data_IF_871880901419
#
_entry.id   IF_871880901419
#
_cell.length_a   1.000
_cell.length_b   1.000
_cell.length_c   1.000
_cell.angle_alpha   90.00
_cell.angle_beta   90.00
_cell.angle_gamma   90.00
#
_symmetry.space_group_name_H-M   'P 1'
#
loop_
_entity.id
_entity.type
_entity.pdbx_description
1 polymer ?
#
# COMPACT_ATOMS: atom_id res chain seq x y z
N UNK A 1 -24.96 -0.31 -21.43
CA UNK A 1 -24.36 1.03 -20.87
C UNK A 1 -24.81 1.20 -19.66
N UNK A 2 -25.50 0.28 -18.74
CA UNK A 2 -26.28 0.98 -17.86
C UNK A 2 -26.17 0.41 -16.05
N UNK A 3 -24.91 -0.70 -16.50
CA UNK A 3 -24.14 -1.34 -15.73
C UNK A 3 -22.81 -0.14 -14.98
N UNK A 4 -22.57 0.69 -15.78
CA UNK A 4 -21.36 1.35 -15.05
C UNK A 4 -22.18 3.40 -14.36
N UNK A 5 -23.47 3.07 -14.19
CA UNK A 5 -24.11 4.18 -13.62
C UNK A 5 -24.48 3.93 -11.97
N UNK A 6 -24.50 2.83 -12.18
CA UNK A 6 -24.93 2.25 -10.43
C UNK A 6 -23.68 2.08 -9.94
N UNK A 7 -22.03 2.00 -10.43
CA UNK A 7 -21.08 2.38 -9.97
C UNK A 7 -20.85 3.47 -9.61
N UNK A 8 -20.73 4.46 -10.51
CA UNK A 8 -20.76 5.74 -10.45
C UNK A 8 -21.33 6.54 -9.05
N UNK A 9 -22.73 6.16 -9.38
CA UNK A 9 -23.23 6.32 -8.17
C UNK A 9 -22.70 5.78 -6.64
N UNK A 10 -22.16 4.68 -6.52
CA UNK A 10 -22.07 3.86 -5.32
C UNK A 10 -20.40 4.84 -4.97
N UNK A 11 -19.34 4.80 -6.22
CA UNK A 11 -18.45 5.58 -5.66
C UNK A 11 -18.14 7.54 -5.08
N UNK A 12 -19.53 7.57 -5.77
CA UNK A 12 -19.88 9.11 -5.01
C UNK A 12 -20.13 9.15 -3.96
N UNK A 13 -21.21 8.68 -3.27
CA UNK A 13 -21.54 8.00 -2.49
C UNK A 13 -20.62 7.76 -1.23
N UNK A 14 -19.67 6.98 -1.47
CA UNK A 14 -18.51 6.16 -0.81
C UNK A 14 -18.01 7.74 -0.52
N UNK A 15 -17.37 8.31 -1.41
CA UNK A 15 -16.59 9.70 -1.47
C UNK A 15 -17.62 10.61 -0.17
N UNK A 16 -18.79 10.88 -0.30
CA UNK A 16 -19.74 11.35 0.75
C UNK A 16 -19.73 10.96 2.01
N UNK A 17 -19.74 9.54 1.78
CA UNK A 17 -19.70 8.82 3.38
C UNK A 17 -18.53 8.81 3.90
N UNK A 18 -17.15 8.48 2.70
CA UNK A 18 -15.95 8.77 3.90
C UNK A 18 -15.57 10.55 4.41
N UNK A 19 -15.92 11.35 3.45
CA UNK A 19 -16.04 12.44 3.60
C UNK A 19 -16.67 13.21 4.69
N UNK A 20 -18.30 12.65 4.96
CA UNK A 20 -19.44 12.61 5.81
C UNK A 20 -18.73 12.23 6.74
N UNK A 21 -18.15 10.76 7.48
CA UNK A 21 -17.84 10.47 8.32
C UNK A 21 -16.13 10.93 8.87
N UNK A 22 -15.73 11.53 8.05
CA UNK A 22 -14.02 12.25 8.62
C UNK A 22 -14.61 13.30 8.94
N UNK A 23 -15.62 14.28 8.52
CA UNK A 23 -15.49 15.76 8.50
C UNK A 23 -16.94 16.20 9.73
N UNK A 24 -17.73 14.80 10.06
CA UNK A 24 -18.21 15.45 11.36
C UNK A 24 -17.51 15.06 12.88
N UNK A 25 -16.35 15.35 12.56
CA UNK A 25 -15.59 15.36 14.06
C UNK A 25 -14.73 16.18 14.25
N UNK A 26 -14.33 17.34 13.28
CA UNK A 26 -13.51 18.06 13.39
C UNK A 26 -13.89 18.75 14.93
N UNK A 27 -14.93 19.06 15.30
CA UNK A 27 -14.96 19.87 16.46
C UNK A 27 -14.40 19.10 18.08
N UNK A 28 -14.37 17.75 18.02
CA UNK A 28 -13.96 16.53 19.25
C UNK A 28 -13.49 15.25 18.53
N UNK A 29 -11.98 15.22 18.96
CA UNK A 29 -11.78 14.04 18.92
C UNK A 29 -12.59 12.80 19.45
N UNK A 30 -13.14 12.50 18.17
CA UNK A 30 -13.91 11.02 18.67
C UNK A 30 -12.89 9.91 18.92
N UNK A 31 -12.95 8.89 20.05
CA UNK A 31 -12.20 8.13 20.35
C UNK A 31 -12.07 7.13 19.58
N UNK A 32 -10.52 6.78 19.83
CA UNK A 32 -9.59 6.36 18.52
C UNK A 32 -10.42 5.05 18.18
N UNK A 33 -11.27 4.20 19.12
CA UNK A 33 -11.63 2.69 18.79
C UNK A 33 -13.34 2.90 18.12
N UNK A 34 -14.42 4.34 18.27
CA UNK A 34 -15.05 4.89 17.05
C UNK A 34 -14.67 4.76 16.18
N UNK A 35 -13.59 5.58 15.56
CA UNK A 35 -12.87 5.42 14.60
C UNK A 35 -12.83 4.69 13.77
N UNK A 36 -11.96 3.19 14.58
CA UNK A 36 -11.78 2.02 13.98
C UNK A 36 -13.53 1.26 13.77
N UNK A 37 -14.26 1.08 14.68
CA UNK A 37 -15.07 0.68 14.61
C UNK A 37 -16.15 1.30 13.20
N UNK A 38 -16.35 2.94 12.81
CA UNK A 38 -17.00 3.59 11.54
C UNK A 38 -15.84 2.57 10.23
N UNK A 39 -14.51 2.42 10.73
CA UNK A 39 -14.22 2.61 8.79
C UNK A 39 -14.12 0.90 8.67
N UNK A 40 -14.66 0.04 9.68
CA UNK A 40 -14.73 -1.00 9.45
C UNK A 40 -16.20 -1.65 8.87
N UNK A 41 -17.22 -0.84 9.55
CA UNK A 41 -18.87 -0.43 9.20
C UNK A 41 -18.86 -0.31 7.58
N UNK A 42 -18.29 1.10 7.71
CA UNK A 42 -18.10 1.43 6.01
C UNK A 42 -17.26 0.51 5.26
N UNK A 43 -16.60 -0.40 5.15
CA UNK A 43 -15.69 -1.38 4.47
C UNK A 43 -16.66 -2.33 4.27
N UNK A 44 -17.70 -2.83 5.46
CA UNK A 44 -18.60 -4.07 4.90
C UNK A 44 -19.64 -3.39 3.99
N UNK A 45 -20.33 -2.12 4.42
CA UNK A 45 -21.27 -1.27 3.80
C UNK A 45 -20.94 -1.52 2.42
N UNK A 46 -19.58 -0.72 1.97
CA UNK A 46 -18.98 -0.79 0.94
C UNK A 46 -18.72 -1.70 -0.29
N UNK A 47 -18.31 -3.15 0.99
CA UNK A 47 -18.28 -4.65 -0.14
C UNK A 47 -19.61 -5.12 -0.58
N UNK A 48 -20.78 -4.74 0.48
CA UNK A 48 -21.71 -5.38 0.12
C UNK A 48 -22.38 -4.54 -0.91
N UNK A 49 -22.39 -3.34 -1.20
CA UNK A 49 -22.84 -2.55 -2.28
C UNK A 49 -22.14 -2.57 -3.40
N UNK A 50 -20.80 -3.42 -3.55
CA UNK A 50 -20.21 -2.90 -4.42
C UNK A 50 -19.61 -4.43 -5.18
N UNK A 51 -20.14 -5.53 -5.18
CA UNK A 51 -20.14 -6.97 -5.39
C UNK A 51 -18.89 -7.00 -6.29
N UNK A 52 -17.84 -8.48 -5.96
CA UNK A 52 -16.82 -8.26 -6.47
C UNK A 52 -17.05 -9.45 -7.94
N UNK A 53 -16.19 -8.41 -9.24
CA UNK A 53 -16.19 -8.92 -10.52
C UNK A 53 -15.16 -9.33 -11.00
N UNK A 54 -14.24 -9.59 -10.50
CA UNK A 54 -13.01 -10.29 -11.48
C UNK A 54 -13.65 -11.56 -11.68
N UNK A 55 -13.23 -12.08 -12.96
CA UNK A 55 -13.36 -13.87 -13.53
C UNK A 55 -12.31 -14.23 -13.07
N UNK A 56 -12.92 -15.55 -12.29
CA UNK A 56 -12.19 -16.25 -11.80
C UNK A 56 -10.95 -17.01 -12.74
N UNK A 57 -9.40 -16.62 -12.47
CA UNK A 57 -8.35 -17.02 -13.39
C UNK A 57 -8.51 -18.60 -13.33
N UNK A 58 -8.36 -19.11 -14.64
CA UNK A 58 -8.09 -20.59 -14.45
C UNK A 58 -7.25 -21.22 -13.71
N UNK A 59 -6.31 -20.83 -13.56
CA UNK A 59 -5.12 -21.05 -12.86
C UNK A 59 -5.30 -21.16 -10.78
N UNK A 60 -6.55 -20.36 -10.41
CA UNK A 60 -7.16 -20.51 -9.60
C UNK A 60 -8.11 -21.72 -9.30
N UNK A 61 -9.00 -21.54 -10.23
CA UNK A 61 -10.10 -22.80 -10.32
C UNK A 61 -9.74 -24.05 -10.44
N UNK A 62 -8.39 -24.44 -11.39
CA UNK A 62 -7.34 -25.32 -11.08
C UNK A 62 -6.65 -26.13 -9.42
N UNK A 63 -6.53 -25.11 -8.88
CA UNK A 63 -6.24 -24.56 -7.27
C UNK A 63 -6.92 -25.35 -6.77
N UNK A 64 -8.23 -24.72 -6.77
CA UNK A 64 -9.27 -24.59 -6.30
C UNK A 64 -10.03 -26.44 -6.38
N UNK A 65 -10.02 -26.41 -7.32
CA UNK A 65 -10.20 -27.77 -7.68
C UNK A 65 -9.58 -29.22 -6.45
N UNK A 66 -8.26 -28.68 -6.68
CA UNK A 66 -7.06 -29.54 -5.93
C UNK A 66 -7.38 -29.54 -4.35
N UNK A 67 -8.38 -28.77 -4.03
CA UNK A 67 -7.89 -28.27 -2.49
C UNK A 67 -9.51 -29.01 -2.01
N UNK A 68 -9.70 -30.17 -0.52
CA UNK A 68 -10.71 -30.38 -0.33
C UNK A 68 -11.52 -29.23 0.51
N UNK A 69 -12.60 -29.00 0.19
CA UNK A 69 -13.33 -28.27 0.56
C UNK A 69 -13.89 -28.07 2.27
N UNK A 70 -13.22 -28.14 3.01
CA UNK A 70 -13.39 -27.97 4.68
C UNK A 70 -14.65 -27.06 4.74
N UNK A 71 -15.96 -26.58 4.90
CA UNK A 71 -16.57 -26.24 5.27
C UNK A 71 -15.95 -24.86 5.44
N UNK A 72 -16.30 -23.73 4.91
CA UNK A 72 -16.00 -22.28 5.53
C UNK A 72 -16.24 -21.93 6.22
N UNK A 73 -15.77 -21.26 7.50
CA UNK A 73 -16.62 -20.46 8.53
C UNK A 73 -15.99 -19.14 8.57
N UNK A 74 -17.03 -18.49 7.74
CA UNK A 74 -16.21 -16.79 7.66
C UNK A 74 -17.42 -16.42 9.26
N UNK A 75 -16.21 -15.97 10.16
CA UNK A 75 -16.74 -15.23 11.11
C UNK A 75 -16.81 -13.68 11.29
N UNK A 76 -17.59 -13.42 11.24
CA UNK A 76 -18.07 -11.75 11.18
C UNK A 76 -17.07 -11.29 11.99
N UNK A 77 -16.51 -9.75 11.72
CA UNK A 77 -15.51 -9.03 12.26
C UNK A 77 -14.30 -8.43 11.76
N UNK A 78 -13.61 -7.91 12.32
CA UNK A 78 -12.47 -7.16 12.08
C UNK A 78 -11.33 -7.97 11.39
N UNK A 79 -11.03 -9.18 12.67
CA UNK A 79 -10.22 -10.53 11.99
C UNK A 79 -11.22 -11.27 11.51
N UNK A 80 -11.70 -11.29 10.51
CA UNK A 80 -11.99 -12.01 9.68
C UNK A 80 -10.73 -13.24 9.72
N UNK A 81 -11.84 -14.72 9.97
CA UNK A 81 -10.44 -15.76 10.14
C UNK A 81 -10.42 -15.85 8.76
N UNK A 82 -8.50 -16.29 8.36
CA UNK A 82 -8.56 -16.59 6.88
C UNK A 82 -8.03 -18.08 7.58
N UNK A 83 -8.42 -18.70 8.70
CA UNK A 83 -7.88 -20.54 8.56
C UNK A 83 -9.10 -21.00 8.28
N UNK A 84 -8.33 -21.75 7.36
CA UNK A 84 -9.35 -22.70 6.62
C UNK A 84 -9.70 -22.39 4.94
N UNK A 85 -9.40 -20.82 4.91
CA UNK A 85 -9.47 -20.56 3.47
C UNK A 85 -9.06 -21.23 2.56
N UNK A 86 -9.80 -21.47 1.47
CA UNK A 86 -8.82 -21.89 0.01
C UNK A 86 -8.62 -21.13 -0.73
N UNK A 87 -8.92 -20.06 0.07
CA UNK A 87 -8.64 -18.33 -0.82
C UNK A 87 -7.24 -18.34 -1.70
N UNK A 88 -6.90 -18.10 -2.62
CA UNK A 88 -5.80 -17.88 -2.86
C UNK A 88 -5.42 -16.05 -3.00
N UNK A 89 -4.60 -15.86 -1.77
CA UNK A 89 -3.73 -14.77 -1.54
C UNK A 89 -3.20 -13.61 -3.15
N UNK A 90 -4.18 -13.10 -3.31
CA UNK A 90 -3.59 -11.74 -4.65
C UNK A 90 -3.50 -11.01 -4.44
N UNK A 91 -2.25 -10.38 -4.55
CA UNK A 91 -1.56 -8.98 -4.12
C UNK A 91 -1.65 -8.11 -5.44
N UNK A 92 -2.64 -6.85 -5.43
CA UNK A 92 -2.00 -6.10 -6.05
C UNK A 92 -0.68 -5.36 -5.89
N UNK A 93 0.07 -5.74 -6.47
CA UNK A 93 1.18 -4.70 -6.43
C UNK A 93 1.86 -3.62 -6.76
N UNK A 94 1.78 -2.62 -5.96
CA UNK A 94 1.74 -1.17 -6.40
C UNK A 94 2.90 -1.10 -6.27
N UNK A 95 3.96 -0.92 -7.69
CA UNK A 95 5.37 -1.06 -7.45
C UNK A 95 6.11 -0.08 -6.60
N UNK A 96 7.55 -0.57 -6.78
CA UNK A 96 7.98 0.44 -5.52
C UNK A 96 7.61 0.08 -3.86
N UNK A 97 6.49 -0.68 -3.55
CA UNK A 97 5.80 -0.80 -2.21
C UNK A 97 6.38 -1.90 -2.01
N UNK A 98 7.51 -2.77 -2.14
CA UNK A 98 8.36 -3.55 -1.52
C UNK A 98 7.24 -4.94 -2.05
N UNK A 99 6.97 -4.93 -3.08
CA UNK A 99 6.19 -6.37 -3.53
C UNK A 99 6.94 -8.14 -3.45
N UNK A 100 8.33 -7.49 -3.75
CA UNK A 100 9.29 -8.80 -4.05
C UNK A 100 9.59 -9.18 -2.01
N UNK A 101 9.55 -8.07 -1.58
CA UNK A 101 9.56 -8.71 0.27
C UNK A 101 8.40 -9.10 0.78
N UNK A 102 7.44 -8.31 0.20
CA UNK A 102 5.94 -8.78 0.86
C UNK A 102 5.36 -10.44 0.66
N UNK A 103 5.41 -10.12 -1.45
CA UNK A 103 5.56 -11.91 -1.69
C UNK A 103 6.17 -13.09 -1.01
N UNK A 104 7.30 -12.63 -0.84
CA UNK A 104 8.06 -13.93 0.17
C UNK A 104 7.61 -14.00 1.60
N UNK A 105 7.30 -13.15 1.90
CA UNK A 105 6.84 -13.12 3.53
C UNK A 105 5.43 -13.72 3.23
N UNK A 106 4.33 -13.20 2.38
CA UNK A 106 3.14 -13.91 2.15
C UNK A 106 3.20 -15.18 1.75
N UNK A 107 4.02 -15.80 0.55
CA UNK A 107 4.44 -17.52 0.48
C UNK A 107 5.02 -18.10 1.67
N UNK A 108 5.49 -17.92 2.97
CA UNK A 108 5.81 -18.46 4.16
C UNK A 108 4.08 -18.99 4.61
N UNK A 109 3.18 -17.99 4.89
CA UNK A 109 1.76 -18.40 4.97
C UNK A 109 0.98 -18.69 4.19
N UNK A 110 0.66 -19.18 2.88
CA UNK A 110 0.02 -19.67 1.92
C UNK A 110 0.59 -19.65 0.49
N UNK A 111 0.41 -20.50 -0.24
CA UNK A 111 1.30 -20.25 -1.57
C UNK A 111 0.27 -21.63 -2.28
N UNK A 112 0.02 -20.69 -3.49
CA UNK A 112 0.96 -20.12 -4.20
C UNK A 112 0.55 -18.56 -3.84
N UNK A 113 0.99 -17.30 -3.82
CA UNK A 113 0.47 -15.98 -3.88
C UNK A 113 0.30 -15.55 -5.26
N UNK A 114 -0.64 -15.02 -5.55
CA UNK A 114 -0.68 -14.43 -7.02
C UNK A 114 -0.71 -13.21 -6.95
N UNK A 115 -1.02 -12.17 -8.07
CA UNK A 115 -0.88 -10.89 -8.57
C UNK A 115 0.31 -10.41 -8.96
N UNK A 116 0.09 -9.25 -9.40
CA UNK A 116 1.13 -8.69 -10.51
C UNK A 116 1.07 -7.45 -9.96
N UNK A 117 1.81 -6.45 -10.34
CA UNK A 117 1.72 -4.96 -10.91
C UNK A 117 0.76 -4.68 -12.23
N UNK A 118 -0.69 -4.49 -11.28
CA UNK A 118 -1.90 -4.39 -11.83
C UNK A 118 -2.83 -3.64 -11.40
N UNK A 119 -4.00 -3.16 -12.17
CA UNK A 119 -4.95 -2.53 -11.30
C UNK A 119 -6.03 -3.47 -10.06
N UNK A 120 -6.26 -2.45 -9.72
CA UNK A 120 -6.89 -3.13 -8.31
C UNK A 120 -8.30 -3.76 -8.21
N UNK A 121 -9.29 -2.90 -8.94
CA UNK A 121 -10.50 -3.35 -8.99
C UNK A 121 -11.00 -4.53 -9.95
N UNK A 122 -10.47 -3.93 -11.07
CA UNK A 122 -10.91 -5.14 -11.88
C UNK A 122 -10.18 -6.83 -11.29
N UNK A 123 -9.52 -7.15 -10.23
CA UNK A 123 -8.97 -8.32 -10.10
C UNK A 123 -9.09 -8.56 -8.12
N UNK A 124 -10.37 -8.00 -7.65
CA UNK A 124 -11.05 -8.02 -6.98
C UNK A 124 -12.19 -9.73 -7.10
N UNK A 125 -12.08 -10.31 -5.80
CA UNK A 125 -12.94 -11.45 -6.05
C UNK A 125 -13.08 -11.82 -4.90
N UNK A 126 -14.61 -12.81 -5.20
CA UNK A 126 -14.89 -13.34 -3.37
C UNK A 126 -13.89 -14.70 -3.36
N UNK A 127 -13.61 -15.30 -4.30
CA UNK A 127 -12.21 -16.51 -3.83
C UNK A 127 -11.12 -15.97 -3.77
N UNK A 128 -11.22 -14.74 -3.44
CA UNK A 128 -9.30 -14.49 -3.35
C UNK A 128 -9.52 -13.70 -1.80
N UNK A 129 -8.07 -13.48 -1.37
CA UNK A 129 -8.20 -12.52 -0.42
C UNK A 129 -7.05 -11.70 -0.96
N UNK A 130 -8.04 -10.58 -1.06
CA UNK A 130 -7.19 -8.90 -1.93
C UNK A 130 -6.00 -8.38 -0.33
N UNK A 131 -4.81 -8.48 -1.20
CA UNK A 131 -4.04 -7.91 -0.11
C UNK A 131 -3.16 -6.71 -1.19
N UNK A 132 -2.91 -5.84 -0.48
CA UNK A 132 -2.78 -4.34 -1.01
C UNK A 132 -1.74 -4.06 0.23
N UNK A 133 -0.28 -3.64 -0.13
CA UNK A 133 0.85 -2.67 0.35
C UNK A 133 0.97 -1.57 -0.13
N UNK A 134 1.07 -0.49 0.52
CA UNK A 134 1.60 1.26 0.91
C UNK A 134 2.74 1.46 1.05
N UNK A 135 2.94 2.59 0.96
CA UNK A 135 4.21 2.82 1.34
C UNK A 135 3.96 4.57 1.40
N UNK A 136 5.12 5.03 2.45
CA UNK A 136 5.41 6.61 2.29
C UNK A 136 5.55 7.12 1.02
N UNK A 137 4.55 8.48 0.74
CA UNK A 137 4.28 8.79 -0.53
C UNK A 137 6.01 9.31 -0.94
N UNK A 138 6.51 9.98 -0.43
CA UNK A 138 7.52 10.52 -0.86
C UNK A 138 8.78 9.40 -0.62
N UNK A 139 8.83 8.80 0.41
CA UNK A 139 10.07 7.93 0.32
C UNK A 139 9.35 6.39 -1.25
N UNK A 140 8.72 6.57 -1.51
CA UNK A 140 7.88 5.99 -2.66
C UNK A 140 8.07 6.19 -4.11
N UNK A 141 8.22 8.14 -4.15
CA UNK A 141 8.67 8.04 -5.62
C UNK A 141 10.03 8.10 -4.85
N UNK A 142 10.92 8.73 -4.08
CA UNK A 142 12.30 8.72 -4.22
C UNK A 142 12.81 7.00 -4.82
N UNK A 143 12.31 5.81 -4.05
CA UNK A 143 12.21 4.49 -4.62
C UNK A 143 11.98 4.15 -6.00
N UNK A 144 11.25 4.87 -6.56
CA UNK A 144 11.06 4.66 -7.94
C UNK A 144 12.08 5.53 -9.28
N UNK A 145 12.06 6.92 -9.08
CA UNK A 145 13.14 7.32 -9.46
C UNK A 145 14.58 7.25 -9.51
N UNK A 146 14.99 6.11 -8.29
CA UNK A 146 16.45 5.55 -7.92
C UNK A 146 16.23 4.70 -8.88
N UNK A 147 14.94 3.82 -8.79
CA UNK A 147 14.42 2.29 -9.60
C UNK A 147 15.20 2.83 -11.70
N UNK A 148 14.36 3.97 -11.49
CA UNK A 148 14.24 4.63 -13.16
C UNK A 148 15.96 4.73 -13.26
N UNK A 149 16.63 5.44 -12.36
CA UNK A 149 18.38 5.79 -12.83
C UNK A 149 18.90 4.74 -13.00
N UNK A 150 18.99 3.31 -12.20
CA UNK A 150 19.80 2.66 -11.68
C UNK A 150 19.69 1.12 -11.63
N UNK A 151 18.39 0.30 -12.25
CA UNK A 151 17.82 -0.93 -12.45
C UNK A 151 16.82 -0.87 -14.13
N UNK A 152 17.06 -2.05 -14.27
CA UNK A 152 16.12 -2.78 -15.20
C UNK A 152 16.66 -2.04 -16.73
N UNK A 153 15.91 -1.21 -17.23
CA UNK A 153 16.63 -0.57 -18.37
C UNK A 153 16.93 0.87 -18.36
N UNK A 154 17.93 1.40 -17.40
CA UNK A 154 18.32 2.27 -17.21
C UNK A 154 18.79 3.25 -18.39
N UNK A 155 19.70 2.54 -19.08
CA UNK A 155 20.69 3.18 -20.25
C UNK A 155 18.88 3.65 -21.65
N UNK A 156 18.33 2.92 -21.85
CA UNK A 156 17.45 3.39 -22.47
C UNK A 156 16.53 4.43 -21.84
N UNK A 157 16.26 4.12 -20.73
CA UNK A 157 15.41 6.10 -19.78
C UNK A 157 16.62 6.77 -20.22
N UNK A 158 17.52 6.76 -20.05
CA UNK A 158 18.39 8.07 -20.09
C UNK A 158 18.78 8.54 -21.82
N UNK A 159 18.51 7.47 -22.47
CA UNK A 159 18.54 7.68 -23.48
C UNK A 159 17.18 8.64 -23.79
N UNK A 160 15.79 8.09 -23.18
CA UNK A 160 14.92 9.13 -23.40
C UNK A 160 14.99 10.46 -22.43
N UNK A 161 16.06 10.90 -21.95
CA UNK A 161 16.17 12.29 -21.19
C UNK A 161 16.06 12.02 -19.79
N UNK A 162 15.54 10.67 -19.07
CA UNK A 162 15.37 10.59 -17.51
C UNK A 162 16.91 11.21 -17.23
N UNK A 163 16.78 12.19 -16.01
CA UNK A 163 17.73 13.10 -15.53
C UNK A 163 18.14 12.48 -14.31
N UNK A 164 19.63 11.94 -14.91
CA UNK A 164 20.47 11.56 -14.12
C UNK A 164 21.62 11.93 -13.86
N UNK A 165 22.24 12.56 -12.99
CA UNK A 165 23.02 13.57 -12.73
C UNK A 165 24.37 12.98 -12.14
N UNK A 166 25.77 12.27 -12.72
CA UNK A 166 26.62 11.43 -12.03
C UNK A 166 27.40 12.34 -10.41
N UNK A 167 27.15 11.26 -9.78
CA UNK A 167 27.33 11.97 -8.18
C UNK A 167 26.38 12.57 -7.47
N UNK A 168 25.49 13.61 -8.04
CA UNK A 168 24.24 13.92 -7.31
C UNK A 168 22.80 13.56 -7.72
N UNK A 169 23.17 12.58 -6.93
CA UNK A 169 21.36 12.13 -7.38
C UNK A 169 20.28 12.97 -6.74
N UNK A 170 20.49 13.68 -5.49
CA UNK A 170 19.71 14.74 -5.52
C UNK A 170 19.21 15.78 -6.23
N UNK A 171 20.38 16.29 -6.97
CA UNK A 171 19.59 16.73 -8.23
C UNK A 171 19.16 16.50 -9.52
N UNK A 172 19.76 15.44 -9.63
CA UNK A 172 18.34 14.30 -10.60
C UNK A 172 17.63 14.09 -10.39
N UNK A 173 17.19 13.95 -9.04
CA UNK A 173 16.17 13.43 -8.85
C UNK A 173 15.03 15.14 -8.58
N UNK A 174 15.55 16.07 -7.97
CA UNK A 174 15.45 17.52 -7.81
C UNK A 174 14.82 17.82 -10.18
N UNK A 175 15.15 17.34 -10.24
CA UNK A 175 14.97 17.68 -12.13
C UNK A 175 13.96 16.56 -12.75
N UNK A 176 14.04 15.43 -12.44
CA UNK A 176 12.96 14.68 -12.43
C UNK A 176 11.52 14.89 -11.49
N UNK A 177 11.43 15.00 -10.27
CA UNK A 177 10.31 15.74 -9.62
C UNK A 177 9.43 17.24 -10.24
N UNK A 178 10.93 17.82 -10.91
CA UNK A 178 10.41 19.29 -11.55
C UNK A 178 8.85 18.66 -12.94
N UNK A 179 10.16 17.98 -13.74
CA UNK A 179 9.41 17.28 -15.07
C UNK A 179 8.12 16.72 -14.69
N UNK A 180 7.68 15.90 -13.67
CA UNK A 180 6.10 15.73 -13.16
C UNK A 180 5.35 17.05 -12.50
N UNK A 181 6.01 17.92 -11.67
CA UNK A 181 5.31 19.10 -11.42
C UNK A 181 4.86 20.07 -12.32
N UNK A 182 5.61 20.77 -12.80
CA UNK A 182 5.73 21.84 -13.58
C UNK A 182 4.72 21.85 -14.76
N UNK A 183 5.23 20.67 -15.81
CA UNK A 183 4.51 20.95 -17.17
C UNK A 183 4.27 19.68 -17.81
N UNK A 184 3.87 18.39 -16.54
CA UNK A 184 3.77 17.49 -17.36
C UNK A 184 2.60 17.50 -18.45
N UNK A 185 2.43 16.33 -19.22
CA UNK A 185 0.98 15.68 -20.10
C UNK A 185 1.59 14.42 -20.57
N UNK A 186 0.42 13.63 -21.07
CA UNK A 186 1.10 12.38 -21.31
C UNK A 186 1.89 12.37 -22.69
N UNK A 187 1.73 13.19 -23.51
CA UNK A 187 2.92 13.05 -24.33
C UNK A 187 4.14 13.73 -24.10
N UNK A 188 4.77 14.13 -23.29
CA UNK A 188 6.50 14.08 -22.55
C UNK A 188 6.24 12.86 -22.25
N UNK A 189 5.82 12.27 -21.47
CA UNK A 189 5.77 10.63 -20.92
C UNK A 189 6.20 10.76 -19.83
N UNK A 190 7.09 9.72 -19.33
CA UNK A 190 7.54 9.07 -17.82
C UNK A 190 8.87 8.64 -18.13
N UNK A 191 9.51 9.05 -19.24
CA UNK A 191 11.17 8.45 -19.60
C UNK A 191 10.82 6.93 -19.64
N UNK A 192 9.72 6.14 -20.20
CA UNK A 192 9.60 4.50 -20.18
C UNK A 192 10.20 4.43 -18.61
N UNK A 193 9.70 4.75 -17.91
CA UNK A 193 9.97 4.42 -16.42
C UNK A 193 8.60 4.76 -15.73
N UNK A 194 8.32 4.93 -14.30
CA UNK A 194 7.12 5.36 -13.43
C UNK A 194 6.46 6.73 -13.72
N UNK A 195 5.86 6.69 -13.72
CA UNK A 195 4.90 8.05 -13.62
C UNK A 195 4.46 8.38 -12.09
N UNK A 196 4.68 9.18 -11.29
CA UNK A 196 5.19 9.55 -9.65
C UNK A 196 3.57 9.89 -9.50
N UNK A 197 3.01 10.30 -10.00
CA UNK A 197 1.44 11.83 -10.04
C UNK A 197 0.50 10.68 -9.33
N UNK A 198 0.44 11.05 -8.09
CA UNK A 198 -0.89 10.13 -7.38
C UNK A 198 -0.71 8.39 -8.02
N UNK A 199 0.37 7.48 -7.99
CA UNK A 199 0.31 5.97 -8.82
C UNK A 199 -0.13 5.49 -7.31
N UNK A 200 0.30 5.30 -6.60
CA UNK A 200 -0.67 4.80 -5.41
C UNK A 200 -2.31 4.39 -5.68
N UNK A 201 -2.81 5.79 -5.76
CA UNK A 201 -4.31 6.02 -6.05
C UNK A 201 -4.83 5.70 -7.56
N UNK A 202 -3.84 5.73 -8.33
CA UNK A 202 -4.12 5.28 -9.94
C UNK A 202 -4.60 3.84 -9.90
N UNK A 203 -3.53 2.97 -9.11
CA UNK A 203 -3.95 1.50 -9.01
C UNK A 203 -5.03 1.07 -8.72
N UNK A 204 -5.10 1.62 -7.60
CA UNK A 204 -6.55 1.61 -6.54
C UNK A 204 -7.83 1.84 -7.84
N UNK A 205 -7.72 3.06 -8.67
CA UNK A 205 -8.93 3.18 -9.15
C UNK A 205 -9.02 2.83 -10.73
N UNK A 206 -7.72 2.30 -11.42
CA UNK A 206 -8.13 1.89 -12.90
C UNK A 206 -8.53 0.81 -12.51
N UNK A 207 -9.19 0.51 -14.23
CA UNK A 207 -10.33 -0.19 -14.67
C UNK A 207 -9.83 -0.73 -15.67
N UNK A 208 -9.28 -0.75 -16.09
CA UNK A 208 -8.49 -1.74 -17.35
C UNK A 208 -7.97 -3.22 -16.97
N UNK A 209 -8.03 -4.21 -17.19
CA UNK A 209 -8.14 -5.54 -16.95
C UNK A 209 -6.75 -5.87 -17.84
N UNK A 210 -6.13 -5.11 -18.73
CA UNK A 210 -5.15 -5.82 -19.76
C UNK A 210 -3.91 -5.02 -18.97
N UNK A 211 -4.17 -3.84 -18.38
CA UNK A 211 -3.23 -3.37 -17.06
C UNK A 211 -2.52 -4.33 -16.02
N UNK A 212 -1.99 -5.12 -16.56
CA UNK A 212 -1.12 -6.06 -16.01
C UNK A 212 0.53 -6.11 -16.36
N UNK A 213 1.31 -5.75 -16.00
CA UNK A 213 2.78 -5.79 -16.65
C UNK A 213 3.37 -6.67 -16.16
N UNK A 214 3.05 -8.18 -15.65
CA UNK A 214 3.38 -9.56 -15.40
C UNK A 214 2.92 -10.18 -16.96
N UNK A 215 1.73 -9.85 -17.93
CA UNK A 215 1.58 -10.56 -19.22
C UNK A 215 2.45 -10.11 -19.71
N UNK A 216 3.02 -9.19 -20.21
CA UNK A 216 3.28 -8.52 -21.31
C UNK A 216 5.09 -7.98 -21.11
N UNK A 217 5.60 -9.44 -21.45
CA UNK A 217 7.11 -8.90 -21.75
C UNK A 217 7.73 -7.78 -22.32
N UNK A 218 6.98 -7.07 -22.70
CA UNK A 218 7.46 -5.16 -22.92
C UNK A 218 6.34 -4.55 -22.43
N UNK A 219 7.00 -3.16 -21.73
CA UNK A 219 6.23 -2.24 -21.19
C UNK A 219 5.34 -0.98 -22.30
N UNK A 220 5.28 -1.81 -23.69
CA UNK A 220 5.27 -1.52 -24.65
C UNK A 220 3.55 -1.35 -24.67
N UNK A 221 2.68 -1.70 -24.19
CA UNK A 221 1.23 -1.59 -23.45
C UNK A 221 1.37 -1.25 -22.06
N UNK A 222 0.00 -0.42 -21.85
CA UNK A 222 -0.45 0.08 -20.66
C UNK A 222 -0.61 -0.59 -19.29
N UNK A 223 0.43 -0.17 -18.74
CA UNK A 223 0.79 -0.34 -17.42
C UNK A 223 0.18 0.08 -16.42
N UNK A 224 0.04 -0.39 -15.02
CA UNK A 224 -0.81 0.18 -14.10
C UNK A 224 0.16 1.21 -13.46
N UNK A 225 1.41 1.49 -13.67
CA UNK A 225 2.44 2.56 -13.14
C UNK A 225 2.61 3.41 -14.17
N UNK A 226 2.24 3.88 -15.15
CA UNK A 226 2.07 4.96 -16.00
C UNK A 226 0.82 5.27 -16.00
N UNK A 227 0.65 6.79 -16.08
CA UNK A 227 -0.41 7.51 -16.14
C UNK A 227 -1.35 6.51 -18.08
N UNK A 228 -2.61 6.66 -17.64
CA UNK A 228 -3.20 6.47 -19.41
C UNK A 228 -3.49 7.74 -20.33
N UNK A 229 -4.15 7.87 -21.02
CA UNK A 229 -3.94 8.92 -22.21
C UNK A 229 -4.48 10.45 -22.08
N UNK A 230 -5.20 10.24 -20.60
CA UNK A 230 -5.29 11.50 -20.15
C UNK A 230 -4.79 12.26 -19.17
N UNK A 231 -4.81 13.57 -18.97
CA UNK A 231 -4.26 14.19 -17.96
C UNK A 231 -4.79 14.07 -16.44
N UNK A 232 -5.88 14.15 -16.45
CA UNK A 232 -6.87 13.84 -15.13
C UNK A 232 -6.65 12.37 -15.22
N UNK A 233 -6.47 11.26 -15.88
CA UNK A 233 -5.97 9.90 -15.52
C UNK A 233 -4.30 10.05 -14.06
N UNK A 234 -4.14 11.14 -14.06
CA UNK A 234 -3.08 11.25 -13.02
C UNK A 234 -3.50 11.81 -11.80
N UNK A 235 -5.00 12.11 -11.85
CA UNK A 235 -5.88 12.57 -10.20
C UNK A 235 -6.96 11.79 -10.44
N UNK A 236 -6.89 10.52 -10.00
CA UNK A 236 -7.96 9.84 -9.57
C UNK A 236 -8.84 10.83 -8.57
N UNK A 237 -9.89 10.02 -8.50
CA UNK A 237 -10.95 10.51 -7.26
C UNK A 237 -10.17 9.93 -5.96
N UNK A 238 -10.23 10.82 -5.11
CA UNK A 238 -10.06 10.78 -3.89
C UNK A 238 -10.58 9.46 -3.36
N UNK A 239 -12.02 9.98 -2.70
CA UNK A 239 -13.38 9.35 -2.25
C UNK A 239 -13.16 7.29 -2.69
N UNK A 240 -12.91 7.19 -3.99
CA UNK A 240 -13.17 6.27 -4.61
C UNK A 240 -11.40 5.43 -4.58
N UNK A 241 -10.49 5.83 -4.62
CA UNK A 241 -9.31 5.62 -4.10
C UNK A 241 -9.12 4.87 -2.99
N UNK A 242 -9.60 5.79 -1.73
CA UNK A 242 -10.01 5.47 0.11
C UNK A 242 -10.63 4.36 -0.08
N UNK A 243 -12.04 4.28 -0.66
CA UNK A 243 -12.87 3.31 -0.83
C UNK A 243 -12.34 2.20 -0.87
N UNK A 244 -11.00 1.99 -1.86
CA UNK A 244 -10.06 0.82 -2.29
C UNK A 244 -9.15 0.56 -1.44
N UNK A 245 -8.86 1.60 -0.49
CA UNK A 245 -7.88 0.90 0.57
C UNK A 245 -8.71 -0.27 1.76
N UNK A 246 -10.28 0.42 1.44
CA UNK A 246 -11.03 -0.33 2.76
C UNK A 246 -11.96 -1.35 2.05
N UNK A 247 -11.87 -1.41 0.67
CA UNK A 247 -11.97 -2.25 -0.01
C UNK A 247 -11.14 -3.86 0.33
N UNK A 248 -9.76 -3.43 0.48
CA UNK A 248 -9.15 -4.88 0.36
C UNK A 248 -9.12 -5.71 1.81
N UNK A 249 -9.32 -7.02 1.40
CA UNK A 249 -9.12 -7.84 2.96
C UNK A 249 -7.64 -7.82 3.87
N UNK A 250 -6.68 -7.40 3.40
CA UNK A 250 -5.50 -7.23 4.01
C UNK A 250 -4.96 -5.76 3.51
N UNK A 251 -4.63 -4.97 4.54
CA UNK A 251 -4.16 -3.77 3.92
C UNK A 251 -2.70 -3.72 4.92
N UNK A 252 -1.14 -3.17 4.09
CA UNK A 252 -0.62 -3.26 4.83
C UNK A 252 0.31 -1.87 4.66
N UNK A 253 0.95 -1.34 5.15
CA UNK A 253 2.35 -0.40 4.63
C UNK A 253 3.83 -0.98 5.08
N UNK A 254 4.39 -0.40 4.48
CA UNK A 254 5.77 -1.08 4.06
C UNK A 254 6.44 -1.08 5.26
N UNK A 255 6.27 -0.03 5.93
CA UNK A 255 7.39 0.91 7.24
C UNK A 255 6.46 -0.03 8.46
N UNK A 256 5.51 -0.81 8.22
CA UNK A 256 5.22 -1.85 9.32
C UNK A 256 4.63 -3.26 8.56
N UNK A 257 5.72 -3.28 7.71
CA UNK A 257 5.88 -5.19 7.06
C UNK A 257 5.77 -6.11 8.26
N UNK A 258 6.64 -5.91 8.80
CA UNK A 258 6.45 -6.72 9.90
C UNK A 258 5.88 -7.14 10.83
N UNK A 259 4.84 -6.23 11.47
CA UNK A 259 4.14 -6.17 12.29
C UNK A 259 2.67 -6.22 11.43
N UNK A 260 2.11 -5.95 10.02
CA UNK A 260 1.02 -6.78 8.87
C UNK A 260 1.02 -7.94 9.22
N UNK A 261 2.64 -8.61 8.67
CA UNK A 261 2.76 -9.79 8.17
C UNK A 261 2.44 -10.68 9.81
N UNK A 262 2.03 -10.54 11.37
CA UNK A 262 2.14 -10.97 12.25
C UNK A 262 0.41 -10.52 12.46
N UNK A 263 0.07 -9.38 12.03
CA UNK A 263 -1.99 -9.62 11.93
C UNK A 263 -2.07 -10.68 10.87
N UNK A 264 -1.45 -10.86 9.56
CA UNK A 264 -1.95 -11.91 8.72
C UNK A 264 -1.98 -13.19 9.33
N UNK A 265 -0.76 -13.48 9.70
CA UNK A 265 -0.94 -14.98 10.86
C UNK A 265 -1.49 -14.76 11.29
N UNK A 266 -1.64 -14.08 12.41
CA UNK A 266 -3.44 -15.05 13.41
C UNK A 266 -4.26 -14.46 12.91
N UNK A 267 -4.31 -14.09 11.84
CA UNK A 267 -5.60 -14.32 10.86
C UNK A 267 -6.04 -15.27 10.45
N UNK A 268 -4.83 -16.17 10.05
CA UNK A 268 -4.57 -17.40 8.93
C UNK A 268 -4.60 -18.00 10.11
N UNK A 269 -3.80 -18.13 11.32
CA UNK A 269 -3.71 -19.71 11.99
C UNK A 269 -4.25 -19.59 13.64
N UNK A 270 -5.11 -18.27 13.79
CA UNK A 270 -6.23 -18.28 15.00
C UNK A 270 -5.03 -17.90 16.12
N UNK A 271 -3.43 -18.22 16.19
CA UNK A 271 -2.96 -18.05 17.00
C UNK A 271 -1.42 -17.40 16.45
N UNK A 272 -1.44 -16.26 17.27
CA UNK A 272 -0.36 -15.50 17.36
C UNK A 272 1.18 -15.98 17.23
N UNK A 273 2.29 -16.16 16.71
CA UNK A 273 3.95 -16.54 17.24
C UNK A 273 4.13 -15.63 18.29
N UNK A 274 5.43 -16.09 18.93
CA UNK A 274 6.44 -15.48 19.63
C UNK A 274 7.08 -14.52 19.33
N UNK A 275 7.44 -14.82 17.95
CA UNK A 275 8.29 -13.92 17.46
C UNK A 275 7.48 -12.35 16.59
N UNK A 276 6.07 -12.12 17.10
CA UNK A 276 5.13 -11.44 16.76
C UNK A 276 5.02 -10.34 18.24
N UNK A 277 5.42 -11.17 19.48
CA UNK A 277 5.30 -10.35 20.48
C UNK A 277 6.06 -8.70 20.59
N UNK A 278 5.99 -7.80 20.66
CA UNK A 278 6.78 -7.04 20.54
C UNK A 278 6.90 -7.14 22.53
N UNK A 279 8.03 -7.14 22.56
CA UNK A 279 9.18 -7.69 24.05
C UNK A 279 9.97 -6.77 24.39
N UNK A 280 10.10 -5.65 25.19
CA UNK A 280 11.05 -4.49 25.12
C UNK A 280 12.09 -5.48 25.94
N UNK A 281 11.89 -6.00 26.92
CA UNK A 281 13.26 -7.12 27.33
C UNK A 281 14.49 -7.95 26.38
N UNK A 282 13.39 -8.25 25.16
CA UNK A 282 13.96 -8.87 24.39
C UNK A 282 15.45 -7.91 23.32
N UNK A 283 15.90 -6.98 23.97
CA UNK A 283 17.05 -6.59 23.57
C UNK A 283 18.17 -7.49 22.98
N UNK A 284 18.14 -8.52 22.14
CA UNK A 284 18.89 -9.22 21.84
C UNK A 284 20.20 -8.62 21.35
N UNK A 285 21.22 -9.06 22.34
CA UNK A 285 22.80 -8.25 22.14
C UNK A 285 23.04 -7.52 20.85
N UNK A 286 22.43 -6.68 19.90
CA UNK A 286 22.99 -5.96 19.05
C UNK A 286 22.09 -5.00 18.45
N UNK A 287 20.48 -5.00 18.53
CA UNK A 287 19.82 -4.10 18.44
C UNK A 287 17.99 -4.57 17.68
N UNK A 288 17.54 -3.19 18.34
CA UNK A 288 15.87 -3.09 18.12
C UNK A 288 14.84 -4.26 18.28
N UNK A 289 13.86 -4.13 19.37
CA UNK A 289 12.62 -4.85 19.29
C UNK A 289 12.06 -5.25 18.21
N UNK A 290 12.49 -5.49 17.33
CA UNK A 290 11.61 -6.17 16.02
C UNK A 290 11.31 -7.59 15.95
N UNK A 291 10.00 -7.55 15.48
CA UNK A 291 9.68 -9.10 15.00
C UNK A 291 10.28 -9.89 14.15
N UNK A 292 11.17 -11.17 14.52
CA UNK A 292 11.45 -12.37 13.91
C UNK A 292 11.57 -11.72 12.40
N UNK A 293 10.11 -11.68 11.69
CA UNK A 293 9.77 -11.86 10.33
C UNK A 293 10.85 -10.13 9.56
N UNK A 294 11.06 -9.15 10.66
CA UNK A 294 11.88 -7.75 10.28
C UNK A 294 13.16 -8.03 9.58
N UNK A 295 14.14 -9.10 10.40
CA UNK A 295 15.39 -9.17 9.59
C UNK A 295 15.51 -9.62 8.47
N UNK A 296 14.62 -10.54 7.98
CA UNK A 296 14.39 -11.76 6.77
C UNK A 296 13.78 -10.94 5.33
N UNK A 297 13.05 -9.88 5.88
CA UNK A 297 12.47 -9.36 4.70
C UNK A 297 13.15 -8.87 3.36
N UNK A 298 14.17 -7.87 3.81
CA UNK A 298 15.04 -6.39 2.84
C UNK A 298 15.72 -8.04 1.87
N UNK A 299 14.72 -8.08 0.66
CA UNK A 299 15.74 -8.58 -0.60
C UNK A 299 15.63 -7.24 -1.65
N UNK A 300 17.01 -7.01 -0.99
CA UNK A 300 17.46 -6.10 -1.73
C UNK A 300 18.17 -6.19 -3.04
N UNK A 301 17.46 -5.63 -4.41
CA UNK A 301 18.05 -6.10 -6.08
C UNK A 301 19.35 -5.62 -6.11
N UNK A 302 19.91 -6.73 -5.94
CA UNK A 302 21.70 -6.41 -7.05
C UNK A 302 22.74 -5.79 -6.56
N UNK A 303 24.03 -6.58 -6.75
CA UNK A 303 25.30 -5.74 -6.32
C UNK A 303 25.18 -4.27 -6.60
N UNK A 304 24.28 -3.66 -7.81
CA UNK A 304 24.98 -2.33 -8.11
C UNK A 304 23.29 -1.47 -7.74
N UNK A 305 23.08 -2.10 -6.83
CA UNK A 305 21.98 -0.58 -5.82
C UNK A 305 22.66 -0.45 -4.89
N UNK A 306 24.13 -1.02 -4.16
CA UNK A 306 24.79 -0.75 -3.27
C UNK A 306 25.60 0.21 -3.53
N UNK A 307 26.07 0.47 -5.30
CA UNK A 307 27.06 1.36 -5.20
C UNK A 307 26.85 2.70 -5.66
N UNK A 308 25.34 3.05 -5.59
CA UNK A 308 24.75 3.97 -5.59
C UNK A 308 24.71 5.03 -4.03
N UNK A 309 25.16 5.58 -3.89
CA UNK A 309 24.58 6.58 -2.78
C UNK A 309 23.63 6.50 -2.33
N UNK A 310 23.31 6.21 -1.06
CA UNK A 310 21.55 6.41 -0.71
C UNK A 310 21.37 7.75 -0.47
N UNK A 311 20.70 8.43 -1.20
CA UNK A 311 19.93 9.54 -1.46
C UNK A 311 19.12 9.50 -0.04
N UNK A 312 18.85 10.59 0.97
CA UNK A 312 18.13 10.82 1.87
C UNK A 312 17.23 11.74 1.36
N UNK A 313 15.76 11.59 1.86
CA UNK A 313 15.00 13.12 1.67
C UNK A 313 15.48 13.73 2.53
N UNK A 314 15.87 14.06 3.60
CA UNK A 314 16.61 15.02 4.01
C UNK A 314 17.64 15.72 3.07
N UNK A 315 18.37 15.16 2.27
CA UNK A 315 19.23 16.16 1.56
C UNK A 315 18.23 16.74 0.38
N UNK A 316 17.22 16.35 0.19
CA UNK A 316 16.52 16.82 -0.39
C UNK A 316 15.83 18.70 -0.35
N UNK A 317 16.29 19.37 -1.45
CA UNK A 317 15.76 20.72 -1.43
C UNK A 317 13.93 21.20 -0.90
N UNK A 318 13.55 22.26 -0.40
CA UNK A 318 12.41 21.64 0.55
C UNK A 318 11.97 22.20 -0.98
N UNK A 319 11.94 23.53 -1.50
CA UNK A 319 11.42 23.53 -2.71
C UNK A 319 10.99 21.92 -3.76
N UNK A 320 11.79 20.96 -4.13
CA UNK A 320 11.72 19.78 -4.47
C UNK A 320 10.58 19.37 -3.58
N UNK A 321 10.82 19.02 -2.38
CA UNK A 321 10.08 18.43 -1.71
C UNK A 321 8.49 18.87 -1.64
N UNK A 322 8.47 20.13 -2.22
CA UNK A 322 7.00 20.87 -1.99
C UNK A 322 6.60 20.35 -3.24
N UNK A 323 7.26 20.33 -4.60
CA UNK A 323 6.48 19.39 -5.81
C UNK A 323 6.09 18.52 -5.77
N UNK A 324 7.32 17.30 -4.64
CA UNK A 324 6.92 16.47 -4.34
C UNK A 324 5.88 16.33 -4.03
N UNK A 325 4.81 16.74 -2.98
CA UNK A 325 3.72 17.06 -2.16
C UNK A 325 3.01 16.99 -3.28
N UNK A 326 3.10 17.66 -3.95
CA UNK A 326 2.25 18.41 -4.92
C UNK A 326 1.39 17.26 -5.99
N UNK A 327 2.39 16.60 -6.43
CA UNK A 327 2.43 15.46 -7.38
C UNK A 327 1.89 14.15 -6.25
N UNK A 328 1.96 13.97 -5.04
CA UNK A 328 1.64 13.09 -4.06
C UNK A 328 0.25 13.31 -3.22
N UNK A 329 -0.40 14.50 -3.90
CA UNK A 329 -1.13 14.79 -3.03
C UNK A 329 -2.62 13.78 -2.47
N UNK A 330 -2.96 12.87 -3.60
CA UNK A 330 -3.85 12.00 -3.40
C UNK A 330 -3.57 10.29 -2.56
N UNK A 331 -2.19 10.33 -3.07
CA UNK A 331 -1.50 9.39 -2.57
C UNK A 331 -1.23 9.56 -0.78
N UNK A 332 -1.09 11.05 -0.53
CA UNK A 332 -0.97 10.98 0.89
C UNK A 332 -1.83 10.62 1.61
N UNK A 333 -2.97 11.15 1.05
CA UNK A 333 -4.46 10.98 1.81
C UNK A 333 -5.01 9.49 2.19
N UNK A 334 -4.73 8.69 0.43
CA UNK A 334 -4.42 7.36 0.13
C UNK A 334 -3.43 6.33 1.49
N UNK A 335 -2.21 7.04 1.42
CA UNK A 335 -1.18 6.14 2.86
C UNK A 335 -2.12 6.27 4.03
N UNK A 336 -2.75 8.08 4.43
CA UNK A 336 -3.17 8.08 5.25
C UNK A 336 -4.43 7.20 5.72
N UNK A 337 -5.32 6.48 5.05
CA UNK A 337 -6.46 5.51 5.40
C UNK A 337 -5.43 3.98 5.13
N UNK A 338 -4.63 4.16 4.71
CA UNK A 338 -3.82 2.61 4.57
C UNK A 338 -3.42 2.48 6.32
N UNK A 339 -2.81 3.63 6.83
CA UNK A 339 -1.86 3.62 7.77
C UNK A 339 -3.22 3.86 8.99
N UNK A 340 -4.25 3.62 9.16
CA UNK A 340 -5.21 4.01 10.38
C UNK A 340 -6.23 3.01 9.99
N UNK A 341 -5.87 2.41 8.99
CA UNK A 341 -6.29 0.66 8.59
C UNK A 341 -5.72 -0.46 9.47
N UNK A 342 -4.19 -0.14 9.23
CA UNK A 342 -3.43 -1.02 9.56
C UNK A 342 -3.10 -0.72 11.02
N UNK A 343 -3.53 -0.21 11.61
CA UNK A 343 -2.91 0.46 13.26
C UNK A 343 -4.76 -0.22 13.85
N UNK A 344 -5.44 -0.08 13.60
CA UNK A 344 -6.95 -0.51 13.76
C UNK A 344 -6.47 -2.23 13.39
N UNK A 345 -6.28 -2.57 12.49
CA UNK A 345 -6.13 -4.27 12.47
C UNK A 345 -5.18 -4.54 13.44
N UNK A 346 -3.56 -3.82 13.34
CA UNK A 346 -2.93 -4.31 14.68
C UNK A 346 -3.56 -4.08 16.15
N UNK A 347 -4.70 -3.08 16.78
CA UNK A 347 -5.03 -3.05 17.69
C UNK A 347 -6.24 -4.11 17.93
N UNK A 348 -7.28 -4.58 16.94
CA UNK A 348 -7.86 -5.61 17.14
C UNK A 348 -6.59 -6.97 17.50
N UNK A 349 -5.80 -6.92 16.84
CA UNK A 349 -5.00 -8.42 17.19
C UNK A 349 -4.42 -8.10 18.74
N UNK A 350 -3.94 -7.18 19.33
CA UNK A 350 -3.33 -7.16 20.61
C UNK A 350 -4.49 -7.20 21.41
N UNK A 351 -5.76 -6.63 21.22
CA UNK A 351 -7.10 -6.76 22.01
C UNK A 351 -7.31 -8.72 22.42
N UNK A 352 -7.15 -8.97 20.96
CA UNK A 352 -7.65 -10.30 20.79
C UNK A 352 -6.85 -11.38 21.47
N UNK A 353 -5.49 -11.38 22.09
CA UNK A 353 -4.54 -11.85 22.57
C UNK A 353 -3.79 -11.40 23.39
N UNK A 354 -4.29 -10.36 23.77
CA UNK A 354 -4.03 -9.59 25.25
C UNK A 354 -1.94 -9.11 25.28
N UNK A 355 -1.42 -9.20 23.94
CA UNK A 355 0.09 -9.11 23.38
C UNK A 355 0.39 -8.10 22.49
N UNK A 356 1.14 -7.15 23.21
CA UNK A 356 1.57 -5.88 22.08
C UNK A 356 2.18 -6.52 20.66
N UNK A 357 1.98 -5.73 19.76
CA UNK A 357 2.76 -6.24 18.16
C UNK A 357 3.14 -5.03 17.64
N UNK A 358 2.76 -3.57 18.26
CA UNK A 358 3.49 -2.84 17.38
C UNK A 358 3.97 -2.12 18.63
N UNK A 359 5.84 -2.06 18.45
CA UNK A 359 6.92 -1.52 19.39
C UNK A 359 6.98 0.09 19.21
N UNK A 360 7.16 1.01 20.61
CA UNK A 360 7.12 2.52 20.57
C UNK A 360 8.32 2.60 19.64
N UNK A 361 9.58 2.06 19.33
CA UNK A 361 10.33 3.04 18.37
C UNK A 361 9.69 2.80 16.98
N UNK A 362 9.01 1.42 16.42
CA UNK A 362 8.59 1.39 15.57
C UNK A 362 7.54 2.39 15.25
N UNK A 363 6.30 2.64 16.06
CA UNK A 363 5.50 3.30 15.83
C UNK A 363 6.02 4.88 15.42
N UNK A 364 6.92 5.19 16.36
CA UNK A 364 7.56 6.77 16.11
C UNK A 364 8.14 6.98 15.19
N UNK A 365 9.33 5.89 14.31
CA UNK A 365 9.70 6.18 13.11
C UNK A 365 8.55 6.02 11.76
N UNK A 366 6.96 5.47 11.89
CA UNK A 366 6.20 5.90 11.08
C UNK A 366 6.05 7.55 11.26
N UNK A 367 5.59 8.00 12.29
CA UNK A 367 5.28 9.32 13.02
C UNK A 367 6.40 9.92 12.59
N UNK A 368 7.64 9.92 12.30
CA UNK A 368 9.21 10.99 11.56
C UNK A 368 8.73 10.76 10.23
N UNK A 369 8.64 9.14 9.47
CA UNK A 369 8.52 9.28 7.99
C UNK A 369 7.47 10.05 7.47
N UNK A 370 5.80 10.31 8.36
CA UNK A 370 4.82 11.17 7.88
C UNK A 370 4.27 12.06 8.53
N UNK A 371 4.77 12.28 9.34
CA UNK A 371 4.37 13.90 10.12
C UNK A 371 3.84 15.07 9.12
N UNK A 372 4.14 15.16 8.00
CA UNK A 372 3.97 15.96 6.80
C UNK A 372 3.13 15.61 6.21
N UNK A 373 2.01 14.67 6.78
CA UNK A 373 0.78 14.43 5.97
C UNK A 373 -0.28 14.88 6.95
N UNK A 374 -0.85 15.36 6.84
CA UNK A 374 -1.95 16.41 7.14
C UNK A 374 -3.13 15.84 7.82
N UNK A 375 -3.40 15.75 9.38
CA UNK A 375 -4.10 15.07 10.18
C UNK A 375 -3.98 13.31 10.25
N UNK A 376 -3.02 13.20 9.71
CA UNK A 376 -3.04 10.97 10.03
C UNK A 376 -3.08 10.68 11.55
N UNK A 377 -1.68 12.05 12.50
CA UNK A 377 -1.42 11.60 14.22
C UNK A 377 -2.56 12.02 14.42
N UNK A 378 -3.43 13.01 14.22
CA UNK A 378 -4.48 13.42 15.09
C UNK A 378 -5.66 12.37 15.74
N UNK A 379 -5.69 11.27 15.01
CA UNK A 379 -6.39 10.69 14.75
C UNK A 379 -5.74 9.42 16.13
N UNK A 380 -4.43 9.23 16.32
CA UNK A 380 -3.77 8.08 17.34
C UNK A 380 -3.48 8.54 18.53
N UNK A 381 -3.71 9.98 19.03
CA UNK A 381 -3.63 10.65 20.48
C UNK A 381 -2.69 10.24 21.39
N UNK A 382 -4.22 8.79 21.69
CA UNK A 382 -4.08 7.65 22.49
C UNK A 382 -2.95 6.99 22.55
N UNK A 383 -2.11 7.08 21.40
CA UNK A 383 -0.68 6.52 21.57
C UNK A 383 0.25 7.25 22.03
N UNK A 384 0.51 7.87 22.88
CA UNK A 384 0.90 8.97 23.43
C UNK A 384 2.76 8.01 24.38
N UNK A 385 3.38 9.10 23.72
CA UNK A 385 4.51 8.03 24.33
C UNK A 385 4.23 8.59 25.93
N UNK A 386 4.86 7.71 26.68
CA UNK A 386 4.93 8.69 28.42
C UNK A 386 5.73 9.76 27.69
N UNK A 387 4.97 11.20 28.64
CA UNK A 387 5.56 12.36 28.77
C UNK A 387 6.98 12.05 29.67
N UNK A 388 7.92 11.62 28.82
CA UNK A 388 9.20 11.90 29.69
C UNK A 388 10.01 13.28 28.57
N UNK A 389 9.87 14.03 29.61
CA UNK A 389 10.13 15.14 29.54
C UNK A 389 11.63 15.15 30.76
#
# INVERSE_FOLDING_TARGET
>A
MTANFKVFRHLFEAEQMYSAHMNRNEGALAPEEAVCARLFEFAQEYRAAVPRRAPVHPLILRAAARLSSSGFLRRDGRLQSLANTTSIFHMTHIAKTGGRSVKVELNRLVKPVGGAEQCHAPFVHESRVSVIFFREPRSHVLSQYLHSAYAGRASNRREMGLPVVPGNDVEGFGKWVRHFADDWSPAKGDFGGYNPMNMMARVLTCRDEHWNCDYLKGCDAPCAHHVGRRKEDAFPPLGAAVAAVHMADVVGVLELLPEVICVLEYRRLGKMSHGCVCNPARKDAGGESTPQHARRAHVMNSRRQRAARKVSLAEVPPETISRLDSITKVDAQVYRAAVVRVLCDIQAVERATGNKVLCSPRMEQVRNLSFHIPNLWRTFSSYSLPRWL
#
